data_IF_529450812163
#
_entry.id   IF_529450812163
#
_cell.length_a   1.000
_cell.length_b   1.000
_cell.length_c   1.000
_cell.angle_alpha   90.00
_cell.angle_beta   90.00
_cell.angle_gamma   90.00
#
_symmetry.space_group_name_H-M   'P 1'
#
loop_
_entity.id
_entity.type
_entity.pdbx_description
1 polymer ?
#
# COMPACT_ATOMS: atom_id res chain seq x y z
N UNK A 1 90.19 -8.24 -34.68
CA UNK A 1 89.23 -8.44 -35.07
C UNK A 1 87.71 -9.52 -34.25
N UNK A 2 88.91 -9.72 -33.20
CA UNK A 2 87.73 -10.89 -32.43
C UNK A 2 86.79 -10.46 -30.95
N UNK A 3 87.54 -9.08 -30.63
CA UNK A 3 86.68 -8.16 -29.54
C UNK A 3 84.54 -8.17 -29.88
N UNK A 4 84.41 -7.96 -30.83
CA UNK A 4 82.88 -7.12 -31.48
C UNK A 4 81.86 -8.27 -30.80
N UNK A 5 82.32 -9.58 -30.77
CA UNK A 5 81.04 -10.81 -31.39
C UNK A 5 80.56 -10.85 -29.72
N UNK A 6 81.48 -11.03 -28.89
CA UNK A 6 80.89 -11.33 -27.39
C UNK A 6 80.18 -9.67 -26.65
N UNK A 7 80.19 -8.44 -26.82
CA UNK A 7 80.06 -7.24 -26.38
C UNK A 7 78.34 -7.36 -26.89
N UNK A 8 78.11 -7.45 -28.52
CA UNK A 8 76.87 -7.50 -29.31
C UNK A 8 75.84 -8.91 -28.63
N UNK A 9 76.66 -9.94 -28.32
CA UNK A 9 76.09 -10.72 -27.60
C UNK A 9 75.53 -10.74 -26.34
N UNK A 10 75.78 -9.80 -25.22
CA UNK A 10 75.86 -9.68 -24.18
C UNK A 10 74.80 -8.69 -23.91
N UNK A 11 74.81 -8.00 -25.24
CA UNK A 11 73.95 -6.44 -25.67
C UNK A 11 72.71 -7.15 -25.64
N UNK A 12 72.68 -8.17 -26.55
CA UNK A 12 71.22 -8.99 -26.81
C UNK A 12 70.59 -9.32 -25.80
N UNK A 13 71.79 -10.17 -24.92
CA UNK A 13 71.21 -10.96 -23.78
C UNK A 13 70.43 -10.01 -22.95
N UNK A 14 71.19 -8.61 -22.27
CA UNK A 14 70.95 -7.93 -21.58
C UNK A 14 69.49 -7.50 -21.90
N UNK A 15 69.20 -6.98 -23.34
CA UNK A 15 67.81 -6.61 -23.73
C UNK A 15 66.76 -7.63 -23.36
N UNK A 16 66.76 -8.61 -24.25
CA UNK A 16 65.77 -9.95 -23.93
C UNK A 16 65.57 -9.70 -22.41
N UNK A 17 66.53 -9.90 -21.45
CA UNK A 17 66.20 -9.68 -19.93
C UNK A 17 65.32 -8.91 -19.47
N UNK A 18 65.52 -7.73 -20.37
CA UNK A 18 65.37 -6.46 -19.68
C UNK A 18 63.43 -6.34 -20.17
N UNK A 19 63.18 -7.13 -21.54
CA UNK A 19 61.76 -6.77 -22.08
C UNK A 19 61.47 -7.93 -21.37
N UNK A 20 61.60 -9.24 -20.96
CA UNK A 20 60.76 -9.88 -20.11
C UNK A 20 60.76 -9.72 -18.88
N UNK A 21 61.70 -8.34 -18.60
CA UNK A 21 60.96 -8.32 -16.57
C UNK A 21 59.87 -7.05 -16.86
N UNK A 22 60.05 -6.23 -17.95
CA UNK A 22 58.89 -5.63 -18.28
C UNK A 22 57.26 -6.23 -18.83
N UNK A 23 57.50 -7.36 -19.56
CA UNK A 23 56.26 -8.35 -19.46
C UNK A 23 55.42 -9.24 -18.17
N UNK A 24 56.51 -9.41 -17.39
CA UNK A 24 56.28 -9.77 -16.35
C UNK A 24 55.57 -9.12 -15.20
N UNK A 25 56.02 -7.52 -15.02
CA UNK A 25 55.66 -6.61 -14.08
C UNK A 25 54.29 -6.25 -14.57
N UNK A 26 53.96 -6.03 -16.20
CA UNK A 26 52.56 -5.72 -16.89
C UNK A 26 52.08 -6.54 -16.73
N UNK A 27 52.14 -8.20 -16.83
CA UNK A 27 50.85 -8.96 -16.19
C UNK A 27 50.75 -9.42 -14.92
N UNK A 28 51.73 -9.00 -13.90
CA UNK A 28 51.22 -8.87 -12.12
C UNK A 28 50.19 -7.69 -12.29
N UNK A 29 50.50 -6.77 -12.64
CA UNK A 29 50.13 -5.32 -12.66
C UNK A 29 48.88 -5.61 -13.05
N UNK A 30 48.33 -6.17 -14.64
CA UNK A 30 47.51 -6.77 -15.28
C UNK A 30 46.29 -7.52 -13.97
N UNK A 31 46.76 -8.64 -13.79
CA UNK A 31 46.94 -9.49 -12.48
C UNK A 31 45.72 -8.91 -11.58
N UNK A 32 46.83 -8.07 -10.80
CA UNK A 32 46.41 -6.90 -9.48
C UNK A 32 45.09 -5.94 -10.00
N UNK A 33 44.89 -5.17 -11.00
CA UNK A 33 43.46 -4.59 -11.50
C UNK A 33 42.30 -5.34 -12.50
N UNK A 34 42.66 -6.77 -12.41
CA UNK A 34 41.52 -7.62 -12.74
C UNK A 34 40.88 -8.39 -11.42
N UNK A 35 41.90 -8.61 -10.30
CA UNK A 35 41.69 -8.79 -8.89
C UNK A 35 40.84 -7.75 -8.55
N UNK A 36 41.16 -6.94 -8.24
CA UNK A 36 40.51 -5.28 -7.18
C UNK A 36 39.49 -5.37 -8.37
N UNK A 37 39.46 -5.45 -9.65
CA UNK A 37 37.77 -5.47 -10.29
C UNK A 37 36.78 -6.51 -9.68
N UNK A 38 37.53 -7.51 -9.56
CA UNK A 38 36.43 -8.76 -9.43
C UNK A 38 36.06 -8.50 -7.66
N UNK A 39 36.60 -8.14 -7.16
CA UNK A 39 36.49 -7.87 -5.74
C UNK A 39 35.18 -7.06 -5.80
N UNK A 40 35.59 -5.55 -6.18
CA UNK A 40 34.58 -4.32 -6.36
C UNK A 40 33.32 -5.14 -7.05
N UNK A 41 33.33 -5.76 -7.88
CA UNK A 41 31.97 -6.40 -8.47
C UNK A 41 31.13 -7.09 -7.36
N UNK A 42 31.96 -7.93 -6.77
CA UNK A 42 31.35 -8.71 -5.68
C UNK A 42 30.65 -7.90 -4.82
N UNK A 43 31.48 -6.92 -3.92
CA UNK A 43 31.16 -6.04 -2.89
C UNK A 43 30.01 -5.27 -3.29
N UNK A 44 29.89 -4.88 -4.40
CA UNK A 44 28.81 -4.14 -5.37
C UNK A 44 27.15 -4.87 -5.34
N UNK A 45 27.88 -6.32 -5.89
CA UNK A 45 26.79 -7.06 -6.52
C UNK A 45 25.95 -7.38 -4.87
N UNK A 46 26.52 -7.91 -3.71
CA UNK A 46 26.16 -7.98 -2.38
C UNK A 46 25.45 -7.09 -1.69
N UNK A 47 26.05 -5.68 -2.06
CA UNK A 47 25.67 -4.31 -1.13
C UNK A 47 24.00 -3.94 -2.19
N UNK A 48 23.94 -4.33 -3.30
CA UNK A 48 22.82 -4.20 -3.99
C UNK A 48 22.28 -5.44 -3.57
N UNK A 49 22.47 -6.37 -3.41
CA UNK A 49 21.23 -7.55 -2.91
C UNK A 49 20.57 -7.18 -1.81
N UNK A 50 21.56 -6.62 -0.75
CA UNK A 50 21.04 -6.61 0.67
C UNK A 50 20.21 -5.06 0.83
N UNK A 51 20.25 -4.33 -0.11
CA UNK A 51 19.80 -3.10 -0.22
C UNK A 51 18.75 -3.51 -0.42
N UNK A 52 18.16 -4.65 -1.93
CA UNK A 52 16.55 -5.54 -1.96
C UNK A 52 15.97 -5.82 -1.03
N UNK A 53 16.90 -6.53 -0.14
CA UNK A 53 16.54 -7.64 0.54
C UNK A 53 15.64 -6.18 1.51
N UNK A 54 16.57 -5.18 2.25
CA UNK A 54 16.01 -4.45 2.82
C UNK A 54 14.66 -3.48 2.84
N UNK A 55 14.79 -3.24 1.40
CA UNK A 55 13.73 -2.52 0.80
C UNK A 55 12.33 -3.28 0.64
N UNK A 56 12.62 -4.70 0.26
CA UNK A 56 11.16 -5.54 0.34
C UNK A 56 10.88 -5.79 1.53
N UNK A 57 11.91 -5.54 2.64
CA UNK A 57 11.33 -6.16 4.54
C UNK A 57 10.53 -4.84 4.63
N UNK A 58 10.88 -3.55 4.23
CA UNK A 58 10.47 -2.52 4.51
C UNK A 58 8.60 -2.42 3.84
N UNK A 59 8.66 -2.48 2.97
CA UNK A 59 7.69 -2.53 1.88
C UNK A 59 6.57 -3.62 2.95
N UNK A 60 6.95 -4.71 2.95
CA UNK A 60 6.29 -5.59 3.76
C UNK A 60 5.49 -5.34 5.55
N UNK A 61 6.46 -4.66 5.96
CA UNK A 61 6.44 -3.93 7.47
C UNK A 61 5.46 -2.94 7.25
N UNK A 62 5.70 -1.82 6.36
CA UNK A 62 4.31 -0.97 5.93
C UNK A 62 3.09 -1.67 5.52
N UNK A 63 2.97 -2.40 4.35
CA UNK A 63 1.68 -3.33 4.38
C UNK A 63 1.54 -3.75 5.86
N UNK A 64 1.74 -4.64 6.43
CA UNK A 64 1.60 -5.33 7.71
C UNK A 64 1.33 -4.13 8.61
N UNK A 65 1.42 -3.09 9.07
CA UNK A 65 1.48 -2.07 9.93
C UNK A 65 0.41 -1.19 9.12
N UNK A 66 -0.04 -1.48 7.59
CA UNK A 66 -1.14 0.16 7.55
C UNK A 66 -2.62 -0.66 6.49
N UNK A 67 -2.45 -1.87 6.76
CA UNK A 67 -3.82 -2.51 6.69
C UNK A 67 -4.44 -3.71 7.12
N UNK A 68 -5.57 -3.29 7.26
CA UNK A 68 -6.23 -4.49 7.89
C UNK A 68 -5.97 -5.95 7.46
N UNK A 69 -5.84 -6.76 8.15
CA UNK A 69 -5.18 -8.10 8.21
C UNK A 69 -6.43 -9.13 7.72
N UNK A 70 -7.84 -8.71 7.53
CA UNK A 70 -9.11 -9.59 7.11
C UNK A 70 -9.31 -8.55 5.77
N UNK A 71 -9.56 -7.80 5.74
CA UNK A 71 -10.13 -7.30 4.35
C UNK A 71 -8.72 -6.51 3.60
N UNK A 72 -7.96 -6.84 3.68
CA UNK A 72 -7.00 -5.70 2.93
C UNK A 72 -7.07 -4.20 2.37
N UNK A 73 -7.82 -3.71 3.86
CA UNK A 73 -8.11 -2.21 3.36
C UNK A 73 -7.14 -1.70 4.28
N UNK A 74 -7.10 -0.32 4.51
CA UNK A 74 -6.31 0.67 5.25
C UNK A 74 -6.92 0.44 6.14
N UNK A 75 -5.94 0.43 7.55
CA UNK A 75 -6.70 -0.01 9.14
C UNK A 75 -6.07 1.61 9.56
N UNK A 76 -7.21 1.77 10.53
CA UNK A 76 -7.27 2.90 11.40
C UNK A 76 -6.28 3.68 11.29
N UNK A 77 -5.18 3.17 11.31
CA UNK A 77 -4.18 4.25 11.72
C UNK A 77 -3.32 4.56 10.22
N UNK A 78 -3.65 4.11 9.14
CA UNK A 78 -3.14 4.33 8.23
C UNK A 78 -4.54 5.30 7.44
N UNK A 79 -5.71 5.21 8.09
CA UNK A 79 -6.73 6.27 7.99
C UNK A 79 -6.53 7.40 8.43
N UNK A 80 -6.37 7.60 9.61
CA UNK A 80 -5.92 8.93 10.42
C UNK A 80 -4.67 9.76 10.04
N UNK A 81 -3.27 8.55 9.57
CA UNK A 81 -1.78 9.36 8.56
C UNK A 81 -2.57 10.28 7.37
N UNK A 82 -3.53 9.68 6.68
CA UNK A 82 -4.09 10.20 5.13
C UNK A 82 -4.81 11.14 5.62
N UNK A 83 -5.64 10.92 6.26
CA UNK A 83 -6.46 12.32 6.50
C UNK A 83 -5.73 13.61 7.32
N UNK A 84 -4.51 13.38 8.33
CA UNK A 84 -3.41 14.33 8.48
C UNK A 84 -2.93 14.80 7.41
N UNK A 85 -2.49 14.09 6.08
CA UNK A 85 -2.04 14.53 5.32
C UNK A 85 -3.10 15.38 4.32
N UNK A 86 -3.72 15.05 3.96
CA UNK A 86 -5.05 15.91 3.73
C UNK A 86 -5.05 16.93 4.07
N UNK A 87 -5.62 16.76 5.46
CA UNK A 87 -5.94 18.18 6.16
C UNK A 87 -4.66 19.30 6.17
N UNK A 88 -3.66 18.97 6.11
CA UNK A 88 -2.26 19.81 6.30
C UNK A 88 -2.54 20.52 4.76
N UNK A 89 -3.12 20.33 3.67
CA UNK A 89 -2.94 20.39 2.26
C UNK A 89 -4.15 21.12 1.84
N UNK A 90 -5.11 21.20 3.04
CA UNK A 90 -6.38 22.03 3.01
C UNK A 90 -7.53 21.29 1.87
N UNK A 91 -6.99 20.27 1.55
CA UNK A 91 -8.07 19.83 0.39
C UNK A 91 -9.08 19.70 0.72
N UNK A 92 -10.24 19.69 -0.11
CA UNK A 92 -11.83 19.48 0.18
C UNK A 92 -11.55 18.09 -0.16
N UNK A 93 -12.70 17.54 0.97
CA UNK A 93 -12.77 15.80 0.67
C UNK A 93 -14.62 15.78 1.16
N UNK A 94 -15.03 14.74 0.58
CA UNK A 94 -16.03 14.10 1.37
C UNK A 94 -15.89 12.68 2.06
N UNK A 95 -16.17 12.49 3.29
CA UNK A 95 -16.01 11.18 3.94
C UNK A 95 -17.45 10.18 4.54
N UNK A 96 -16.86 9.45 4.19
CA UNK A 96 -18.71 8.25 4.59
C UNK A 96 -18.12 7.34 5.79
N UNK A 97 -18.50 7.06 6.88
CA UNK A 97 -18.95 6.36 7.47
C UNK A 97 -19.88 5.24 7.41
N UNK A 98 -19.22 4.50 7.13
CA UNK A 98 -20.50 2.98 6.79
C UNK A 98 -20.18 1.82 7.58
N UNK A 99 -21.37 1.54 8.14
CA UNK A 99 -21.90 0.31 9.03
C UNK A 99 -22.51 -1.19 8.49
N UNK A 100 -22.16 -2.29 8.88
CA UNK A 100 -22.89 -3.40 8.20
C UNK A 100 -23.91 -3.46 9.25
N UNK A 101 -25.18 -3.41 8.58
CA UNK A 101 -26.32 -3.51 9.09
C UNK A 101 -26.81 -4.91 9.80
N UNK A 102 -27.05 -4.51 11.45
CA UNK A 102 -27.39 -5.98 11.84
C UNK A 102 -25.65 -7.21 11.86
N UNK A 103 -24.79 -6.32 11.89
CA UNK A 103 -23.87 -7.78 11.64
C UNK A 103 -23.46 -8.39 12.91
N UNK A 104 -23.73 -8.07 13.97
CA UNK A 104 -23.84 -8.70 15.42
C UNK A 104 -24.88 -10.37 15.26
N UNK A 105 -26.01 -9.92 14.97
CA UNK A 105 -27.26 -11.24 14.22
C UNK A 105 -26.61 -11.72 12.92
N UNK A 106 -25.69 -11.16 12.53
CA UNK A 106 -25.35 -11.77 11.17
C UNK A 106 -24.34 -13.53 11.97
N UNK A 107 -22.98 -13.07 12.50
CA UNK A 107 -22.36 -13.44 13.52
C UNK A 107 -23.06 -14.73 14.40
N UNK A 108 -24.31 -13.77 15.11
CA UNK A 108 -25.28 -14.86 16.16
C UNK A 108 -25.63 -16.32 14.88
N UNK A 109 -25.87 -15.76 13.89
CA UNK A 109 -26.70 -16.54 13.04
C UNK A 109 -26.07 -17.92 11.94
N UNK A 110 -25.04 -16.89 11.41
CA UNK A 110 -24.02 -17.77 10.64
C UNK A 110 -22.30 -18.13 11.26
N UNK A 111 -22.45 -17.93 12.27
CA UNK A 111 -20.69 -18.14 13.01
C UNK A 111 -19.77 -16.82 12.17
N UNK A 112 -18.57 -16.55 13.64
CA UNK A 112 -17.78 -15.28 13.34
C UNK A 112 -17.10 -15.78 11.98
N UNK A 113 -16.81 -16.69 11.31
CA UNK A 113 -15.92 -17.06 10.22
C UNK A 113 -16.42 -16.59 8.84
N UNK A 114 -18.08 -16.96 9.12
CA UNK A 114 -19.16 -16.32 7.57
C UNK A 114 -19.02 -14.90 8.09
N UNK A 115 -18.94 -14.26 8.92
CA UNK A 115 -18.86 -12.19 9.68
C UNK A 115 -17.95 -12.10 8.84
N UNK A 116 -16.29 -13.07 8.89
CA UNK A 116 -15.12 -12.43 8.42
C UNK A 116 -15.44 -12.82 6.88
N UNK A 117 -15.69 -13.23 6.20
CA UNK A 117 -16.06 -13.87 4.92
C UNK A 117 -16.96 -12.71 4.43
N UNK A 118 -18.26 -12.18 5.12
CA UNK A 118 -19.08 -11.06 4.58
C UNK A 118 -18.03 -9.55 5.16
N UNK A 119 -17.51 -9.34 5.85
CA UNK A 119 -16.63 -7.87 5.60
C UNK A 119 -15.54 -8.49 4.74
N UNK A 120 -15.11 -9.20 4.18
CA UNK A 120 -14.08 -9.27 3.40
C UNK A 120 -14.70 -9.00 2.39
N UNK A 121 -15.86 -9.43 1.53
CA UNK A 121 -16.81 -9.25 0.56
C UNK A 121 -17.14 -7.80 0.51
N UNK A 122 -17.47 -7.21 1.52
CA UNK A 122 -17.64 -5.57 1.21
C UNK A 122 -16.82 -5.17 1.57
N UNK A 123 -16.06 -4.99 1.69
CA UNK A 123 -14.24 -4.24 1.93
C UNK A 123 -14.04 -4.18 0.28
N UNK A 124 -14.48 -5.47 -0.76
CA UNK A 124 -14.16 -5.53 -1.71
C UNK A 124 -14.76 -4.65 -2.38
N UNK A 125 -16.35 -4.70 -2.61
CA UNK A 125 -17.09 -3.91 -2.95
C UNK A 125 -17.17 -2.42 -2.64
N UNK A 126 -16.52 -1.92 -1.92
CA UNK A 126 -16.01 -0.55 -1.22
C UNK A 126 -15.14 -0.57 -2.30
N UNK A 127 -13.82 -1.02 -2.60
CA UNK A 127 -12.88 -1.41 -3.17
C UNK A 127 -13.23 -0.78 -4.83
N UNK A 128 -14.04 -1.65 -5.43
CA UNK A 128 -14.73 -1.71 -6.66
C UNK A 128 -15.55 -0.26 -6.83
N UNK A 129 -16.02 0.78 -5.76
CA UNK A 129 -16.78 1.55 -5.81
C UNK A 129 -16.31 3.17 -5.32
N UNK A 130 -14.93 2.97 -5.35
CA UNK A 130 -13.98 4.34 -5.45
C UNK A 130 -13.08 4.33 -6.25
N UNK A 131 -12.46 5.41 -6.19
CA UNK A 131 -10.93 5.46 -7.87
C UNK A 131 -9.99 4.50 -6.74
N UNK A 132 -8.96 3.48 -7.27
CA UNK A 132 -8.12 3.37 -6.69
C UNK A 132 -6.88 4.14 -6.31
N UNK A 133 -6.38 5.39 -7.27
CA UNK A 133 -5.32 5.69 -7.09
C UNK A 133 -5.57 7.37 -6.26
N UNK A 134 -6.71 7.85 -5.62
CA UNK A 134 -6.78 9.17 -5.29
C UNK A 134 -8.15 8.66 -3.88
N UNK A 135 -8.64 7.58 -3.36
CA UNK A 135 -9.52 7.45 -3.04
C UNK A 135 -8.73 6.26 -1.64
N UNK A 136 -9.66 6.53 -0.50
CA UNK A 136 -9.30 5.45 0.14
C UNK A 136 -10.48 4.86 0.93
N UNK A 137 -10.40 3.63 1.33
CA UNK A 137 -11.11 2.86 1.67
C UNK A 137 -10.11 2.09 3.11
N UNK A 138 -10.73 2.54 4.35
CA UNK A 138 -10.30 2.01 5.88
C UNK A 138 -11.40 0.99 6.54
N UNK A 139 -10.93 0.22 7.07
CA UNK A 139 -11.38 -0.60 7.96
C UNK A 139 -11.64 0.09 9.67
N UNK A 140 -12.55 1.05 9.60
CA UNK A 140 -12.65 1.71 11.13
C UNK A 140 -11.79 0.92 12.34
N UNK A 141 -13.02 -0.51 12.60
CA UNK A 141 -13.36 -1.43 13.54
C UNK A 141 -14.50 -2.38 13.68
N UNK A 142 -14.21 -3.29 13.74
CA UNK A 142 -15.54 -4.38 13.95
C UNK A 142 -15.75 -4.46 12.22
N UNK A 143 -17.46 -3.88 12.42
CA UNK A 143 -18.20 -3.48 11.05
C UNK A 143 -18.42 -2.48 10.65
N UNK A 144 -17.38 -1.28 10.86
CA UNK A 144 -17.28 -0.11 10.39
C UNK A 144 -16.10 -0.02 9.61
N UNK A 145 -16.77 1.03 8.24
CA UNK A 145 -15.39 1.00 7.53
C UNK A 145 -15.99 2.33 7.59
N UNK A 146 -14.74 3.13 6.58
CA UNK A 146 -14.45 4.76 6.21
C UNK A 146 -14.20 4.56 4.76
N UNK A 147 -14.80 5.45 4.06
CA UNK A 147 -14.16 5.74 2.70
C UNK A 147 -13.75 7.41 2.46
N UNK A 148 -12.92 7.73 2.68
CA UNK A 148 -12.21 9.41 1.65
C UNK A 148 -11.98 9.87 0.62
N UNK A 149 -12.71 10.76 0.43
CA UNK A 149 -12.44 10.79 -1.16
C UNK A 149 -12.19 12.06 -2.17
N UNK A 150 -10.89 12.28 -1.81
CA UNK A 150 -10.61 13.64 -1.96
C UNK A 150 -11.24 14.46 -3.12
N UNK A 151 -11.41 15.96 -3.10
CA UNK A 151 -11.87 16.37 -4.04
C UNK A 151 -13.06 16.45 -4.70
N UNK A 152 -13.99 15.73 -4.11
CA UNK A 152 -14.97 14.95 -4.29
C UNK A 152 -16.15 16.12 -3.42
N UNK A 153 -17.46 16.48 -4.08
CA UNK A 153 -18.42 17.23 -3.64
C UNK A 153 -19.42 16.47 -2.55
N UNK A 154 -20.96 16.88 -1.48
CA UNK A 154 -21.13 15.91 -1.15
C UNK A 154 -22.35 15.67 -2.58
N UNK A 155 -22.42 16.24 -3.55
CA UNK A 155 -23.86 15.49 -4.72
C UNK A 155 -22.90 14.37 -5.07
N UNK A 156 -21.23 14.49 -5.39
CA UNK A 156 -20.61 13.33 -6.17
C UNK A 156 -20.77 12.18 -5.22
N UNK A 157 -20.29 12.54 -3.79
CA UNK A 157 -20.60 11.51 -2.95
C UNK A 157 -21.47 10.67 -2.54
N UNK A 158 -22.99 11.20 -2.72
CA UNK A 158 -24.46 10.87 -2.40
C UNK A 158 -23.91 10.06 -3.72
N UNK A 159 -23.98 10.12 -4.95
CA UNK A 159 -23.77 9.30 -6.01
C UNK A 159 -23.11 7.83 -5.44
N UNK A 160 -22.00 8.44 -4.94
CA UNK A 160 -20.95 7.19 -4.63
C UNK A 160 -21.62 6.47 -3.24
N UNK A 161 -22.44 6.87 -2.62
CA UNK A 161 -23.13 6.20 -1.59
C UNK A 161 -24.05 5.17 -2.09
N UNK A 162 -24.99 5.62 -3.13
CA UNK A 162 -25.73 4.88 -4.08
C UNK A 162 -25.39 3.43 -5.00
N UNK A 163 -24.15 3.92 -5.56
CA UNK A 163 -23.19 2.92 -6.42
C UNK A 163 -23.08 1.86 -4.92
N UNK A 164 -22.22 2.01 -4.21
CA UNK A 164 -21.96 1.71 -3.12
C UNK A 164 -22.94 0.37 -2.38
N UNK A 165 -24.27 1.33 -2.07
CA UNK A 165 -25.38 0.37 -1.61
C UNK A 165 -26.01 -0.33 -2.77
N UNK A 166 -26.03 -0.04 -3.75
CA UNK A 166 -26.11 -1.24 -5.29
C UNK A 166 -25.18 -2.62 -5.32
N UNK A 167 -24.15 -1.85 -5.24
CA UNK A 167 -23.31 -2.99 -5.60
C UNK A 167 -23.24 -4.11 -4.13
N UNK A 168 -23.35 -3.77 -3.11
CA UNK A 168 -23.76 -4.45 -1.58
C UNK A 168 -24.71 -5.46 -2.03
N UNK A 169 -25.69 -5.18 -2.50
CA UNK A 169 -27.46 -5.61 -3.09
C UNK A 169 -26.89 -6.58 -4.52
N UNK A 170 -26.63 -5.97 -5.63
CA UNK A 170 -25.75 -6.99 -6.05
C UNK A 170 -24.56 -8.53 -5.93
N UNK A 171 -23.56 -7.77 -4.95
CA UNK A 171 -23.46 -9.25 -4.11
C UNK A 171 -24.59 -10.07 -4.03
N UNK A 172 -25.19 -10.20 -3.01
CA UNK A 172 -26.68 -10.82 -2.57
C UNK A 172 -26.00 -11.74 -1.63
N UNK A 173 -25.41 -11.49 -0.38
CA UNK A 173 -24.80 -11.96 0.55
C UNK A 173 -25.97 -11.96 1.21
N UNK A 174 -26.69 -13.60 1.50
CA UNK A 174 -27.83 -13.74 2.65
C UNK A 174 -27.96 -13.19 4.09
N UNK A 175 -28.58 -12.79 4.24
CA UNK A 175 -28.90 -12.34 5.77
C UNK A 175 -30.04 -12.91 6.44
N UNK A 176 -30.35 -13.99 6.80
CA UNK A 176 -31.81 -14.72 7.31
C UNK A 176 -32.15 -13.46 8.54
N UNK A 177 -31.48 -13.33 9.53
CA UNK A 177 -31.51 -12.38 10.41
C UNK A 177 -31.58 -11.19 10.64
N UNK A 178 -31.87 -10.62 9.31
CA UNK A 178 -31.46 -9.12 9.13
C UNK A 178 -33.15 -8.70 9.21
N UNK A 179 -33.26 -7.05 9.93
CA UNK A 179 -34.71 -6.63 10.21
C UNK A 179 -35.27 -5.52 8.98
N UNK A 180 -34.46 -5.61 7.94
CA UNK A 180 -34.48 -4.86 6.61
C UNK A 180 -34.32 -5.61 5.54
N UNK A 181 -33.77 -6.54 5.10
CA UNK A 181 -33.79 -6.78 4.00
C UNK A 181 -32.99 -8.85 4.04
N UNK A 182 -33.34 -9.47 3.04
CA UNK A 182 -33.05 -11.00 3.04
C UNK A 182 -31.58 -10.77 3.04
N UNK A 183 -30.98 -9.86 3.00
CA UNK A 183 -29.17 -9.57 2.38
C UNK A 183 -28.76 -8.86 3.00
N UNK A 184 -27.20 -8.77 2.98
CA UNK A 184 -26.61 -7.99 3.76
C UNK A 184 -26.66 -6.28 3.20
N UNK A 185 -27.08 -5.39 4.20
CA UNK A 185 -27.16 -4.29 3.63
C UNK A 185 -26.27 -3.27 4.61
N UNK A 186 -26.19 -2.42 4.33
CA UNK A 186 -25.14 -1.20 4.72
C UNK A 186 -26.02 0.20 4.84
N UNK A 187 -25.60 0.69 6.55
CA UNK A 187 -26.04 2.32 6.24
C UNK A 187 -24.62 2.77 5.93
N UNK A 188 -24.65 4.53 5.77
CA UNK A 188 -24.16 5.50 5.51
C UNK A 188 -24.08 6.99 5.58
N UNK A 189 -22.97 6.76 6.46
CA UNK A 189 -23.26 8.60 6.80
C UNK A 189 -21.90 9.21 5.69
N UNK A 190 -22.63 10.70 5.60
CA UNK A 190 -21.28 11.23 4.59
C UNK A 190 -21.43 12.72 5.47
N UNK A 191 -20.06 13.13 4.54
CA UNK A 191 -20.00 14.66 5.22
C UNK A 191 -18.90 15.28 3.74
N UNK A 192 -19.29 16.31 3.63
CA UNK A 192 -18.06 17.06 3.02
C UNK A 192 -17.29 18.19 3.70
N UNK A 193 -16.34 18.17 2.93
CA UNK A 193 -16.02 19.84 3.99
C UNK A 193 -14.45 20.53 2.91
N UNK A 194 -14.49 21.48 3.12
CA UNK A 194 -13.91 22.75 2.47
C UNK A 194 -12.49 22.72 2.71
N UNK A 195 -11.84 21.09 3.30
CA UNK A 195 -10.18 21.14 3.51
C UNK A 195 -10.12 22.03 5.30
N UNK A 196 -11.26 22.79 5.81
CA UNK A 196 -10.68 23.52 6.87
C UNK A 196 -11.24 23.25 8.28
N UNK A 197 -12.13 22.25 8.21
CA UNK A 197 -12.87 21.77 9.06
C UNK A 197 -11.55 20.78 10.05
N UNK A 198 -11.36 20.66 11.13
CA UNK A 198 -10.88 19.54 12.02
C UNK A 198 -11.06 18.37 11.67
N UNK A 199 -10.30 17.11 11.91
CA UNK A 199 -10.69 16.24 11.12
C UNK A 199 -11.45 15.25 12.46
N UNK A 200 -11.24 15.12 13.68
CA UNK A 200 -12.19 15.15 14.80
C UNK A 200 -13.83 15.55 14.48
N UNK A 201 -13.99 16.86 14.17
CA UNK A 201 -15.38 17.07 14.00
C UNK A 201 -15.58 17.07 12.63
N UNK A 202 -14.94 16.30 11.49
CA UNK A 202 -15.44 15.31 10.36
C UNK A 202 -16.21 14.23 10.67
N UNK A 203 -14.93 13.45 11.54
CA UNK A 203 -15.35 12.42 11.62
C UNK A 203 -16.75 11.74 12.63
N UNK A 204 -16.84 13.08 13.45
CA UNK A 204 -17.82 12.63 14.66
C UNK A 204 -19.27 13.56 13.60
N UNK A 205 -19.07 14.03 13.02
CA UNK A 205 -20.33 14.51 11.80
C UNK A 205 -20.80 13.18 10.96
N UNK A 206 -19.91 12.88 10.60
CA UNK A 206 -20.32 11.48 9.58
C UNK A 206 -21.10 10.10 10.28
N UNK A 207 -20.28 9.86 11.77
CA UNK A 207 -21.14 9.39 12.52
C UNK A 207 -22.44 9.66 13.09
N UNK A 208 -22.30 11.06 13.20
CA UNK A 208 -23.66 11.35 13.21
C UNK A 208 -24.63 11.11 12.32
N UNK A 209 -24.23 11.07 10.92
CA UNK A 209 -25.10 11.13 9.59
C UNK A 209 -25.46 9.62 10.03
N UNK A 210 -24.47 8.56 9.82
CA UNK A 210 -24.51 7.16 10.12
C UNK A 210 -25.79 7.03 11.04
N UNK A 211 -25.64 7.31 12.09
CA UNK A 211 -26.86 7.28 13.51
C UNK A 211 -28.04 7.35 12.97
N UNK A 212 -27.95 9.02 12.20
CA UNK A 212 -29.48 8.89 11.52
C UNK A 212 -30.04 8.35 10.16
N UNK A 213 -29.08 7.78 9.69
CA UNK A 213 -29.27 6.68 8.66
C UNK A 213 -29.63 5.21 9.18
N UNK A 214 -29.32 4.87 10.42
CA UNK A 214 -29.56 3.63 11.00
C UNK A 214 -30.80 3.61 11.80
N UNK A 215 -31.10 5.41 12.04
CA UNK A 215 -32.64 5.53 13.01
C UNK A 215 -33.93 5.55 11.74
N UNK A 216 -33.30 6.02 10.90
CA UNK A 216 -34.42 6.54 9.53
C UNK A 216 -34.85 5.14 8.98
N UNK A 217 -34.16 3.63 9.53
CA UNK A 217 -34.48 2.11 8.89
C UNK A 217 -33.36 1.77 8.13
N UNK A 218 -32.09 2.04 8.46
CA UNK A 218 -30.99 1.49 8.12
C UNK A 218 -31.16 1.57 6.53
N UNK A 219 -30.10 0.52 5.47
CA UNK A 219 -30.34 0.66 4.48
C UNK A 219 -30.13 1.56 3.28
N UNK A 220 -29.55 2.92 3.85
CA UNK A 220 -29.45 3.92 3.32
C UNK A 220 -28.34 4.96 3.73
N UNK A 221 -28.52 6.33 3.12
CA UNK A 221 -27.16 7.08 3.37
C UNK A 221 -27.95 8.78 4.19
N UNK A 222 -27.27 9.28 5.09
CA UNK A 222 -27.47 10.41 5.46
C UNK A 222 -26.43 11.36 5.10
N UNK A 223 -26.63 12.84 5.42
CA UNK A 223 -25.52 13.35 5.68
C UNK A 223 -25.98 14.74 6.56
#
# INVERSE_FOLDING_TARGET
QTCALPILLAGIQLHYHTEIRFLILWAIFTAILLYGRRILQRWYDEAWDTHQENMQLIQRLESIANQDALTGTANRRALNAYLAAIWQQKTPLALMMIDVDYFKRYNDRYGHQAGDECLSSVAQVLKMAVRAESDLVARYGGEEFVVVLPGVSLAHATAIAERIQQKIREAGLPHAASAVASEVTVSIGIVASDGTVPIETLIARADSALYQAKNKGRNQWSY
#
